data_IF_063542635733
#
_entry.id   IF_063542635733
#
_cell.length_a   1.000
_cell.length_b   1.000
_cell.length_c   1.000
_cell.angle_alpha   90.00
_cell.angle_beta   90.00
_cell.angle_gamma   90.00
#
_symmetry.space_group_name_H-M   'P 1'
#
loop_
_entity.id
_entity.type
_entity.pdbx_description
1 polymer ?
#
# COMPACT_ATOMS: atom_id res chain seq x y z
N UNK A 1 2.29 25.13 -0.38
CA UNK A 1 1.14 24.18 -1.11
C UNK A 1 1.94 22.85 -0.16
N UNK A 2 1.60 21.91 0.19
CA UNK A 2 1.94 21.17 0.77
C UNK A 2 2.13 19.56 -0.29
N UNK A 3 3.52 19.45 -0.65
CA UNK A 3 4.10 18.44 -1.47
C UNK A 3 4.09 16.74 -1.42
N UNK A 4 3.29 16.22 -1.25
CA UNK A 4 2.95 14.62 -1.38
C UNK A 4 3.74 13.92 -2.15
N UNK A 5 4.42 13.09 -2.02
CA UNK A 5 5.53 11.87 -2.43
C UNK A 5 3.99 11.17 -3.01
N UNK A 6 4.00 10.74 -4.37
CA UNK A 6 2.62 9.16 -4.28
C UNK A 6 3.97 8.31 -5.38
N UNK A 7 3.96 7.33 -4.34
CA UNK A 7 4.31 5.46 -5.33
C UNK A 7 3.99 4.34 -5.10
N UNK A 8 4.09 3.64 -6.31
CA UNK A 8 3.75 2.22 -5.52
C UNK A 8 4.59 0.92 -5.60
N UNK A 9 4.45 0.32 -5.31
CA UNK A 9 4.90 -1.32 -5.23
C UNK A 9 4.42 -2.16 -4.98
N UNK A 10 3.81 -3.09 -6.37
CA UNK A 10 2.64 -4.29 -6.03
C UNK A 10 2.86 -5.37 -6.33
N UNK A 11 2.97 -6.56 -6.05
CA UNK A 11 3.52 -7.39 -6.36
C UNK A 11 2.53 -8.44 -5.21
N UNK A 12 2.23 -9.11 -5.84
CA UNK A 12 1.82 -10.84 -4.85
C UNK A 12 2.41 -11.86 -5.34
N UNK A 13 3.16 -12.64 -4.37
CA UNK A 13 3.98 -13.94 -4.56
C UNK A 13 2.95 -15.35 -4.28
N UNK A 14 3.73 -16.18 -4.74
CA UNK A 14 3.09 -17.51 -4.44
C UNK A 14 4.41 -18.55 -4.02
N UNK A 15 4.81 -18.48 -2.70
CA UNK A 15 5.85 -19.44 -2.56
C UNK A 15 5.98 -20.98 -3.21
N UNK A 16 5.25 -21.31 -3.71
CA UNK A 16 5.22 -22.79 -3.77
C UNK A 16 5.11 -22.74 -5.47
N UNK A 17 5.07 -21.40 -5.92
CA UNK A 17 5.32 -20.93 -7.49
C UNK A 17 6.95 -21.29 -7.89
N UNK A 18 6.99 -22.46 -8.84
CA UNK A 18 8.33 -22.57 -8.94
C UNK A 18 9.25 -22.06 -10.16
N UNK A 19 8.22 -21.15 -10.70
CA UNK A 19 8.98 -19.75 -11.36
C UNK A 19 9.65 -18.65 -10.71
N UNK A 20 10.80 -18.18 -10.30
CA UNK A 20 10.48 -17.16 -9.47
C UNK A 20 9.86 -15.64 -10.10
N UNK A 21 9.92 -15.03 -9.62
CA UNK A 21 9.48 -13.72 -9.81
C UNK A 21 10.44 -13.06 -10.55
N UNK A 22 10.66 -12.17 -12.31
CA UNK A 22 11.48 -11.31 -12.30
C UNK A 22 11.18 -9.83 -12.49
N UNK A 23 12.08 -9.11 -12.25
CA UNK A 23 11.68 -7.78 -12.45
C UNK A 23 11.45 -7.25 -13.92
N UNK A 24 11.65 -8.10 -14.70
CA UNK A 24 10.80 -8.21 -16.18
C UNK A 24 9.38 -8.23 -16.50
N UNK A 25 9.30 -8.66 -15.19
CA UNK A 25 7.53 -9.55 -15.10
C UNK A 25 7.05 -8.15 -14.98
N UNK A 26 7.28 -7.02 -13.91
CA UNK A 26 7.05 -5.64 -13.71
C UNK A 26 6.93 -4.75 -14.21
N UNK A 27 5.90 -4.28 -14.63
CA UNK A 27 5.41 -2.86 -15.40
C UNK A 27 6.28 -1.50 -14.32
N UNK A 28 7.45 -0.45 -14.81
CA UNK A 28 7.91 -0.22 -14.19
C UNK A 28 7.94 1.84 -14.82
N UNK A 29 7.42 2.37 -14.11
CA UNK A 29 7.59 3.78 -14.53
C UNK A 29 8.11 4.78 -13.46
N UNK A 30 8.67 5.99 -13.74
CA UNK A 30 8.83 6.95 -12.96
C UNK A 30 8.58 8.49 -13.35
N UNK A 31 8.17 9.26 -12.23
CA UNK A 31 8.15 10.50 -13.20
C UNK A 31 6.74 11.07 -13.25
N UNK A 32 6.72 12.17 -13.49
CA UNK A 32 5.55 12.38 -13.64
C UNK A 32 4.78 11.90 -15.09
N UNK A 33 5.77 10.62 -16.28
CA UNK A 33 5.33 10.19 -17.29
C UNK A 33 4.82 8.60 -16.40
N UNK A 34 4.97 8.35 -15.37
CA UNK A 34 4.49 7.43 -15.08
C UNK A 34 2.86 7.94 -14.23
N UNK A 35 3.05 8.89 -13.43
CA UNK A 35 1.90 9.19 -13.07
C UNK A 35 0.86 9.61 -14.03
N UNK A 36 0.91 10.60 -15.26
CA UNK A 36 0.00 10.63 -15.98
C UNK A 36 -0.83 9.33 -16.39
N UNK A 37 0.57 8.15 -16.39
CA UNK A 37 -0.28 7.28 -17.51
C UNK A 37 -1.28 6.67 -16.23
N UNK A 38 -1.24 7.18 -14.80
CA UNK A 38 -2.46 6.41 -13.85
C UNK A 38 -3.39 6.55 -13.79
N UNK A 39 -3.96 7.87 -14.63
CA UNK A 39 -5.00 8.66 -14.70
C UNK A 39 -6.24 7.73 -15.38
N UNK A 40 -7.21 7.51 -15.07
CA UNK A 40 -7.95 6.36 -15.91
C UNK A 40 -8.03 4.91 -15.96
N UNK A 41 -6.90 4.72 -14.75
CA UNK A 41 -7.04 3.21 -14.90
C UNK A 41 -7.39 2.70 -13.40
N UNK A 42 -8.62 3.07 -12.57
CA UNK A 42 -9.17 3.11 -11.93
C UNK A 42 -8.40 2.02 -10.69
N UNK A 43 -7.27 2.58 -10.85
CA UNK A 43 -6.35 1.76 -9.43
C UNK A 43 -6.02 3.29 -8.41
N UNK A 44 -4.96 2.52 -6.98
CA UNK A 44 -4.88 3.59 -5.90
C UNK A 44 -4.40 4.58 -6.46
N UNK A 45 -3.50 4.25 -7.36
CA UNK A 45 -3.16 5.41 -7.90
C UNK A 45 -3.90 6.84 -8.91
N UNK A 46 -4.05 6.28 -9.38
CA UNK A 46 -5.33 7.33 -10.13
C UNK A 46 -6.66 8.01 -8.99
N UNK A 47 -6.85 6.93 -7.75
CA UNK A 47 -7.81 7.40 -6.49
C UNK A 47 -7.06 8.88 -5.94
N UNK A 48 -6.07 8.44 -5.69
CA UNK A 48 -4.91 9.44 -4.99
C UNK A 48 -4.56 10.37 -6.05
N UNK A 49 -4.46 10.57 -7.21
CA UNK A 49 -4.42 11.75 -7.77
C UNK A 49 -5.86 12.48 -7.80
N UNK A 50 -6.53 11.88 -8.15
CA UNK A 50 -8.10 12.25 -8.12
C UNK A 50 -8.55 13.10 -6.91
N UNK A 51 -7.98 12.46 -5.34
CA UNK A 51 -8.00 13.19 -4.58
C UNK A 51 -7.41 14.16 -4.29
N UNK A 52 -6.19 14.47 -4.40
CA UNK A 52 -5.08 15.57 -4.47
C UNK A 52 -5.50 16.67 -5.44
N UNK A 53 -6.17 15.99 -6.51
CA UNK A 53 -6.11 17.20 -7.47
C UNK A 53 -7.58 18.05 -6.65
N UNK A 54 -8.54 17.57 -6.31
CA UNK A 54 -9.41 18.16 -5.74
C UNK A 54 -9.51 18.69 -4.32
N UNK A 55 -8.11 18.48 -3.49
CA UNK A 55 -8.13 18.89 -2.70
C UNK A 55 -7.17 20.52 -3.00
N UNK A 56 -7.60 21.55 -2.59
CA UNK A 56 -6.65 22.51 -2.33
C UNK A 56 -5.50 23.15 -2.30
N UNK A 57 -4.66 23.46 -3.13
CA UNK A 57 -3.40 23.53 -2.81
C UNK A 57 -2.27 22.50 -2.53
N UNK A 58 -2.52 21.40 -2.88
CA UNK A 58 -1.54 20.24 -3.29
C UNK A 58 -0.73 20.10 -4.25
N UNK A 59 0.39 19.62 -3.66
CA UNK A 59 1.65 19.57 -5.13
C UNK A 59 1.74 18.20 -5.50
N UNK A 60 1.48 16.75 -5.71
CA UNK A 60 1.43 15.68 -6.18
C UNK A 60 3.31 15.75 -6.67
N UNK A 61 3.91 14.88 -5.99
CA UNK A 61 5.22 14.48 -6.18
C UNK A 61 5.32 13.05 -6.99
N UNK A 62 5.66 13.02 -8.62
CA UNK A 62 5.54 11.49 -8.50
C UNK A 62 7.19 10.86 -8.63
N UNK A 63 6.71 9.73 -7.90
CA UNK A 63 7.77 8.67 -7.42
C UNK A 63 8.17 7.44 -8.48
N UNK A 64 8.04 6.72 -7.70
CA UNK A 64 8.62 5.11 -9.34
C UNK A 64 7.31 4.48 -8.79
N UNK A 65 6.33 4.18 -9.93
CA UNK A 65 5.40 2.54 -9.62
C UNK A 65 6.20 1.74 -10.52
N UNK A 66 6.05 0.71 -9.56
CA UNK A 66 6.58 -0.64 -9.55
C UNK A 66 5.16 -1.78 -9.69
N UNK A 67 4.35 -1.93 -10.69
CA UNK A 67 3.40 -3.05 -10.37
C UNK A 67 3.66 -4.80 -11.45
N UNK A 68 3.39 -5.62 -10.52
CA UNK A 68 3.49 -6.56 -11.51
C UNK A 68 2.38 -7.07 -12.64
N UNK A 69 2.13 -7.11 -13.48
CA UNK A 69 1.16 -7.91 -14.55
C UNK A 69 0.19 -8.94 -14.08
N UNK A 70 0.95 -9.94 -13.45
CA UNK A 70 0.74 -10.70 -12.54
C UNK A 70 0.96 -11.40 -11.44
N UNK A 71 0.12 -12.29 -10.47
CA UNK A 71 0.60 -13.36 -9.36
C UNK A 71 2.32 -13.89 -9.59
N UNK A 72 2.97 -14.11 -9.24
CA UNK A 72 4.30 -14.83 -9.85
C UNK A 72 5.14 -15.52 -8.46
N UNK A 73 6.37 -16.03 -8.67
CA UNK A 73 6.65 -16.99 -7.54
C UNK A 73 7.39 -15.58 -6.64
N UNK A 74 8.57 -16.01 -5.87
CA UNK A 74 9.16 -15.20 -4.96
C UNK A 74 10.49 -14.53 -5.72
N UNK A 75 10.62 -13.32 -5.44
CA UNK A 75 11.17 -12.42 -6.41
C UNK A 75 12.63 -12.66 -6.46
N UNK A 76 13.19 -13.03 -7.38
CA UNK A 76 14.66 -13.78 -7.22
C UNK A 76 15.77 -12.28 -6.87
N UNK A 77 16.35 -12.75 -5.56
CA UNK A 77 17.37 -11.75 -5.03
C UNK A 77 17.82 -10.92 -5.88
N UNK A 78 18.84 -11.04 -6.78
CA UNK A 78 19.27 -9.96 -7.90
C UNK A 78 17.95 -9.03 -8.01
N UNK A 79 16.64 -9.53 -8.50
CA UNK A 79 15.63 -8.62 -8.83
C UNK A 79 15.41 -7.53 -8.02
N UNK A 80 15.08 -8.52 -6.60
CA UNK A 80 14.97 -7.79 -5.83
C UNK A 80 15.84 -6.42 -5.27
N UNK A 81 17.08 -6.92 -5.11
CA UNK A 81 17.83 -5.79 -4.76
C UNK A 81 18.03 -4.66 -6.05
N UNK A 82 18.00 -4.97 -6.97
CA UNK A 82 17.36 -3.77 -8.32
C UNK A 82 16.50 -2.89 -8.13
N UNK A 83 15.42 -3.95 -7.61
CA UNK A 83 13.86 -3.29 -7.64
C UNK A 83 13.88 -2.17 -6.79
N UNK A 84 14.20 -2.43 -5.18
CA UNK A 84 14.11 -2.16 -4.01
C UNK A 84 14.57 -0.49 -4.34
N UNK A 85 16.57 -1.13 -4.63
CA UNK A 85 17.18 0.12 -4.82
C UNK A 85 16.75 1.32 -6.30
N UNK A 86 16.38 0.76 -6.87
CA UNK A 86 15.38 1.86 -7.95
C UNK A 86 14.51 2.64 -7.61
N UNK A 87 13.33 1.77 -6.27
CA UNK A 87 12.29 2.06 -5.96
C UNK A 87 13.14 3.44 -5.16
N UNK A 88 13.46 3.61 -3.91
CA UNK A 88 14.08 4.08 -3.27
C UNK A 88 15.02 5.09 -3.47
N UNK A 89 15.89 5.12 -4.96
CA UNK A 89 16.08 6.05 -5.67
C UNK A 89 15.01 7.23 -5.90
N UNK A 90 14.16 6.72 -5.91
CA UNK A 90 13.00 7.59 -6.60
C UNK A 90 12.52 8.37 -5.25
N UNK A 91 12.36 7.83 -4.37
CA UNK A 91 12.19 8.16 -2.92
C UNK A 91 12.84 9.23 -2.84
N UNK A 92 13.84 8.92 -2.57
CA UNK A 92 15.31 10.05 -2.21
C UNK A 92 14.97 11.42 -3.45
N UNK A 93 15.04 10.84 -4.68
CA UNK A 93 14.94 12.28 -6.28
C UNK A 93 13.69 13.13 -5.50
N UNK A 94 12.73 12.55 -4.91
CA UNK A 94 11.63 13.43 -4.48
C UNK A 94 12.04 14.36 -3.83
N UNK A 95 12.87 14.94 -3.35
CA UNK A 95 13.70 15.62 -2.78
C UNK A 95 12.77 16.23 -1.28
N UNK A 96 12.72 17.47 -0.98
CA UNK A 96 11.48 18.34 0.51
C UNK A 96 10.22 17.57 -0.07
N UNK A 97 9.47 17.09 0.61
CA UNK A 97 7.99 16.19 0.48
C UNK A 97 7.63 16.51 1.98
N UNK A 98 6.15 17.17 1.92
CA UNK A 98 5.35 17.53 3.77
C UNK A 98 4.88 16.09 3.77
N UNK A 99 4.86 14.74 2.95
CA UNK A 99 3.78 14.00 3.05
C UNK A 99 3.99 12.90 2.21
N UNK A 100 3.80 11.20 2.44
CA UNK A 100 3.72 10.21 1.17
C UNK A 100 2.69 9.52 1.75
N UNK A 101 2.26 9.00 0.35
CA UNK A 101 1.42 8.04 -0.26
C UNK A 101 2.08 6.89 -0.29
N UNK A 102 2.24 5.48 -0.06
CA UNK A 102 2.50 4.70 -1.24
C UNK A 102 1.33 3.42 -1.32
N UNK A 103 1.49 3.25 -2.35
CA UNK A 103 0.15 1.87 -2.74
C UNK A 103 0.96 0.79 -2.86
N UNK A 104 0.77 0.00 -1.64
CA UNK A 104 1.47 -1.36 -1.40
C UNK A 104 0.72 -2.53 -1.77
N UNK A 105 1.10 -3.66 -2.20
CA UNK A 105 0.16 -4.92 -2.07
C UNK A 105 -0.11 -5.37 -0.52
N UNK A 106 1.50 -5.47 -0.23
CA UNK A 106 1.67 -5.96 1.49
C UNK A 106 1.77 -7.64 1.55
N UNK A 107 2.02 -8.50 0.07
CA UNK A 107 2.40 -10.09 0.24
C UNK A 107 3.50 -10.30 -1.00
N UNK A 108 4.29 -9.28 -0.69
CA UNK A 108 5.70 -9.43 -1.41
C UNK A 108 6.41 -10.51 -0.87
N UNK A 109 7.44 -11.61 -1.54
CA UNK A 109 8.53 -11.77 -0.93
C UNK A 109 9.31 -11.70 -1.92
N UNK A 110 10.98 -12.32 -1.57
CA UNK A 110 12.05 -12.18 -2.34
C UNK A 110 12.86 -13.29 -1.69
N UNK A 111 13.39 -13.69 -2.67
CA UNK A 111 14.81 -15.30 -1.86
C UNK A 111 15.33 -14.69 -1.22
N UNK A 112 15.96 -13.14 -0.58
CA UNK A 112 16.69 -12.94 0.60
C UNK A 112 15.98 -11.83 1.77
N UNK A 113 14.58 -11.58 1.44
CA UNK A 113 13.49 -10.59 2.09
C UNK A 113 12.38 -11.13 2.08
N UNK A 114 11.85 -11.44 3.41
CA UNK A 114 10.33 -12.08 3.71
C UNK A 114 9.47 -10.88 3.65
N UNK A 115 9.78 -9.63 3.84
CA UNK A 115 8.88 -8.38 3.79
C UNK A 115 9.58 -7.64 3.63
N UNK A 116 9.49 -7.12 2.06
CA UNK A 116 9.87 -6.42 1.06
C UNK A 116 9.12 -4.78 1.41
N UNK A 117 7.66 -4.99 1.38
CA UNK A 117 6.53 -3.87 1.97
C UNK A 117 7.45 -3.30 3.28
N UNK A 118 7.38 -4.23 4.05
CA UNK A 118 8.10 -3.58 5.61
C UNK A 118 9.84 -2.77 5.46
N UNK A 119 10.77 -3.36 4.41
CA UNK A 119 11.93 -3.19 4.06
C UNK A 119 11.50 -1.40 3.22
N UNK A 120 10.58 -1.38 2.29
CA UNK A 120 11.12 -0.35 1.53
C UNK A 120 10.49 0.97 2.68
N UNK A 121 9.47 0.55 3.35
CA UNK A 121 9.03 1.20 4.41
C UNK A 121 10.18 1.95 5.66
N UNK A 122 10.93 1.13 6.26
CA UNK A 122 12.25 1.41 7.27
C UNK A 122 13.56 2.12 6.53
N UNK A 123 13.73 1.78 4.98
CA UNK A 123 14.29 2.90 3.98
C UNK A 123 13.88 3.88 4.02
N UNK A 124 12.90 4.03 3.73
CA UNK A 124 11.93 5.19 3.08
C UNK A 124 11.97 6.41 4.35
N UNK A 125 11.54 5.71 5.45
CA UNK A 125 11.32 6.55 6.46
C UNK A 125 12.69 7.12 6.83
N UNK A 126 13.92 6.29 6.78
CA UNK A 126 15.68 7.09 7.21
C UNK A 126 16.26 7.66 6.12
N UNK A 127 15.36 8.05 5.29
CA UNK A 127 15.59 8.79 3.92
C UNK A 127 14.60 10.22 4.12
N UNK A 128 13.84 9.72 4.42
CA UNK A 128 12.68 11.22 4.37
C UNK A 128 12.70 11.81 5.76
N UNK A 129 12.90 11.07 7.02
CA UNK A 129 13.00 11.27 8.61
C UNK A 129 11.61 11.35 9.13
N UNK A 130 12.01 10.67 10.72
CA UNK A 130 10.66 10.58 11.46
C UNK A 130 9.54 11.19 11.27
N UNK A 131 9.86 12.99 11.01
CA UNK A 131 8.66 13.38 10.86
C UNK A 131 7.77 13.87 10.16
N UNK A 132 8.27 12.93 8.49
CA UNK A 132 7.01 13.01 7.49
C UNK A 132 6.50 12.08 7.77
N UNK A 133 4.92 12.28 6.99
CA UNK A 133 4.02 11.99 7.56
C UNK A 133 4.19 10.14 6.37
N UNK A 134 3.42 8.96 6.73
CA UNK A 134 3.77 8.52 5.72
C UNK A 134 2.35 7.10 5.73
N UNK A 135 1.17 7.55 4.66
CA UNK A 135 0.77 6.24 4.85
C UNK A 135 0.10 6.14 3.92
N UNK A 136 -0.04 4.12 3.97
CA UNK A 136 -0.09 3.38 2.90
C UNK A 136 -1.46 2.82 2.99
N UNK A 137 -1.85 2.07 1.11
CA UNK A 137 -2.91 1.32 0.75
C UNK A 137 -2.75 -0.35 1.10
N UNK A 138 -3.41 -0.85 1.26
CA UNK A 138 -2.99 -2.37 1.15
C UNK A 138 -3.82 -3.42 0.62
N UNK A 139 -3.51 -4.63 0.14
CA UNK A 139 -4.72 -5.13 -0.44
C UNK A 139 -5.17 -6.37 0.89
N UNK A 140 -6.05 -6.52 0.68
CA UNK A 140 -6.82 -7.54 2.36
C UNK A 140 -5.91 -8.87 2.24
N UNK A 141 -5.48 -9.45 0.61
CA UNK A 141 -4.31 -10.34 0.49
C UNK A 141 -2.91 -10.29 1.84
N UNK A 142 -2.96 -8.67 2.11
CA UNK A 142 -1.16 -8.16 2.61
C UNK A 142 -1.12 -9.10 3.72
N UNK A 143 0.09 -9.41 4.68
CA UNK A 143 0.75 -9.35 5.63
C UNK A 143 0.71 -8.77 6.19
N UNK A 144 0.21 -7.56 7.07
CA UNK A 144 0.70 -6.02 8.13
C UNK A 144 1.78 -6.87 8.94
N UNK A 145 2.92 -6.53 8.87
CA UNK A 145 4.09 -7.02 9.50
C UNK A 145 4.33 -6.01 10.57
N UNK A 146 5.12 -6.29 11.50
CA UNK A 146 5.61 -5.73 12.45
C UNK A 146 6.43 -4.09 12.24
N UNK A 147 7.06 -4.51 11.41
CA UNK A 147 7.96 -3.44 10.39
C UNK A 147 7.17 -2.59 9.64
N UNK A 148 6.12 -2.63 9.07
CA UNK A 148 5.36 -2.27 8.11
C UNK A 148 4.53 -1.04 9.17
N UNK A 149 4.18 -1.54 10.66
CA UNK A 149 3.55 -0.90 11.56
C UNK A 149 4.38 -0.22 12.09
N UNK A 150 6.12 -0.38 12.25
CA UNK A 150 6.42 0.72 13.15
C UNK A 150 6.93 1.82 11.98
N UNK A 151 6.94 1.44 10.67
CA UNK A 151 7.05 2.86 9.70
C UNK A 151 6.27 3.41 9.35
N UNK A 152 4.94 3.16 9.24
CA UNK A 152 3.96 3.93 9.11
C UNK A 152 3.37 4.86 10.01
N UNK A 153 2.24 5.77 9.62
CA UNK A 153 1.82 6.60 10.52
C UNK A 153 0.26 6.12 10.33
N UNK A 154 -0.39 5.51 9.60
CA UNK A 154 -1.45 4.47 9.10
C UNK A 154 -1.49 3.96 7.95
N UNK A 155 -2.13 2.84 8.08
CA UNK A 155 -2.58 1.97 6.92
C UNK A 155 -4.08 1.60 6.94
N UNK A 156 -4.05 1.39 5.24
CA UNK A 156 -5.85 1.73 5.30
C UNK A 156 -5.86 0.35 4.05
N UNK A 157 -7.14 -0.31 4.39
CA UNK A 157 -7.11 -2.16 3.61
C UNK A 157 -8.49 -1.68 2.51
N UNK A 158 -8.03 -2.24 1.38
CA UNK A 158 -9.31 -3.28 0.99
C UNK A 158 -10.34 -3.45 1.68
N UNK A 159 -11.98 -3.12 1.44
CA UNK A 159 -12.90 -3.78 2.22
C UNK A 159 -13.75 -4.37 1.08
N UNK A 160 -13.44 -5.07 -0.17
CA UNK A 160 -14.19 -5.73 -0.94
C UNK A 160 -12.97 -6.83 -1.59
N UNK A 161 -13.90 -7.96 -1.92
CA UNK A 161 -13.31 -9.35 -1.93
C UNK A 161 -14.26 -9.94 -3.20
N UNK A 162 -14.51 -10.18 -4.64
CA UNK A 162 -13.12 -9.22 -5.21
C UNK A 162 -12.88 -7.86 -5.02
N UNK A 163 -12.31 -7.46 -5.75
CA UNK A 163 -11.36 -6.22 -5.40
C UNK A 163 -12.41 -5.30 -6.34
N UNK A 164 -13.24 -4.17 -6.35
CA UNK A 164 -13.41 -3.31 -6.34
C UNK A 164 -13.36 -2.27 -6.03
N UNK A 165 -12.67 -1.86 -4.58
CA UNK A 165 -12.64 -0.54 -3.80
C UNK A 165 -11.07 0.22 -3.82
N UNK A 166 -10.38 -0.34 -5.18
CA UNK A 166 -9.10 0.14 -5.00
C UNK A 166 -8.75 2.05 -4.64
N UNK A 167 -9.88 2.72 -5.48
CA UNK A 167 -9.40 3.82 -5.84
C UNK A 167 -10.11 4.12 -4.23
N UNK A 168 -11.08 4.32 -4.03
CA UNK A 168 -12.10 4.71 -2.68
C UNK A 168 -10.89 3.76 -1.14
N UNK A 169 -10.50 3.21 -1.38
CA UNK A 169 -9.25 2.55 -0.29
C UNK A 169 -8.33 4.35 -0.36
N UNK A 170 -7.27 4.20 -1.41
CA UNK A 170 -6.63 5.23 -1.83
C UNK A 170 -6.88 6.59 -1.52
N UNK A 171 -8.45 6.74 -1.30
CA UNK A 171 -8.91 8.36 -1.11
C UNK A 171 -9.38 8.61 0.44
N UNK A 172 -9.21 7.28 1.13
CA UNK A 172 -9.20 6.84 2.74
C UNK A 172 -7.90 7.23 3.05
N UNK A 173 -7.13 6.47 2.27
CA UNK A 173 -5.69 6.69 3.10
C UNK A 173 -5.04 8.60 2.62
N UNK A 174 -5.70 8.74 2.05
CA UNK A 174 -5.22 10.43 1.24
C UNK A 174 -5.99 11.45 2.39
N UNK A 175 -7.01 10.78 2.34
CA UNK A 175 -7.61 11.33 3.58
C UNK A 175 -7.37 11.80 5.18
N UNK A 176 -6.26 10.55 5.42
CA UNK A 176 -5.71 10.37 6.51
C UNK A 176 -4.71 11.00 6.80
N UNK A 177 -3.81 10.85 5.31
CA UNK A 177 -2.76 11.19 5.38
C UNK A 177 -2.92 13.15 5.29
N UNK A 178 -3.89 13.54 4.84
CA UNK A 178 -4.04 15.00 5.30
C UNK A 178 -4.00 15.71 6.35
N UNK A 179 -4.85 14.71 6.87
CA UNK A 179 -5.40 15.32 8.35
C UNK A 179 -3.98 14.93 9.34
N UNK A 180 -3.64 14.19 9.03
CA UNK A 180 -2.45 13.70 10.13
C UNK A 180 -1.09 15.11 9.28
N UNK A 181 -0.76 15.66 8.31
CA UNK A 181 0.14 16.20 7.56
C UNK A 181 -0.75 17.75 8.45
N UNK A 182 -2.18 18.08 8.51
CA UNK A 182 -2.72 19.11 8.95
C UNK A 182 -2.66 19.53 10.66
N UNK A 183 -1.94 18.10 11.30
CA UNK A 183 -1.94 18.23 12.78
C UNK A 183 -3.79 18.27 13.36
N UNK A 184 -4.37 17.90 13.03
CA UNK A 184 -5.78 17.64 13.38
C UNK A 184 -5.42 16.34 13.86
N UNK A 185 -5.30 14.79 13.69
CA UNK A 185 -4.99 13.84 14.10
C UNK A 185 -3.62 13.04 14.45
N UNK A 186 -3.30 12.47 15.12
CA UNK A 186 -2.28 11.39 15.46
C UNK A 186 -2.88 9.75 15.95
N UNK A 187 -2.88 9.70 14.36
CA UNK A 187 -3.26 7.75 14.37
C UNK A 187 -2.50 7.18 15.24
N UNK A 188 -2.89 6.10 16.05
CA UNK A 188 -1.97 4.83 16.62
C UNK A 188 -2.44 3.66 15.91
N UNK A 189 -1.48 2.79 15.20
CA UNK A 189 -1.92 1.35 15.24
C UNK A 189 -1.96 0.18 15.59
N UNK A 190 -2.72 -0.52 15.80
CA UNK A 190 -3.12 -2.13 16.52
C UNK A 190 -3.21 -3.10 15.81
N UNK A 191 -2.83 -4.09 15.84
CA UNK A 191 -3.03 -5.43 14.93
C UNK A 191 -3.29 -6.81 15.56
N UNK A 192 -4.39 -7.48 15.45
CA UNK A 192 -4.55 -8.64 16.22
C UNK A 192 -4.04 -10.08 15.31
N UNK A 193 -3.33 -10.80 15.39
CA UNK A 193 -2.91 -11.83 14.58
C UNK A 193 -4.06 -13.15 15.10
N UNK A 194 -5.08 -13.45 14.41
CA UNK A 194 -5.73 -15.06 13.58
C UNK A 194 -5.22 -16.09 13.44
N UNK A 195 -4.66 -16.77 14.02
CA UNK A 195 -3.77 -18.14 13.35
C UNK A 195 -4.70 -19.14 12.43
N UNK A 196 -5.33 -18.33 11.71
CA UNK A 196 -6.30 -19.35 10.60
C UNK A 196 -6.32 -18.99 9.04
N UNK A 197 -6.35 -19.68 8.19
CA UNK A 197 -6.33 -18.99 6.92
C UNK A 197 -8.49 -19.79 6.22
N UNK A 198 -8.85 -18.32 5.71
CA UNK A 198 -10.46 -18.82 5.18
C UNK A 198 -10.10 -19.08 3.82
N UNK A 199 -10.89 -20.33 3.50
CA UNK A 199 -11.43 -20.94 2.42
C UNK A 199 -12.25 -20.03 1.11
N UNK A 200 -12.13 -20.49 0.03
CA UNK A 200 -12.70 -20.12 -0.91
C UNK A 200 -13.90 -18.75 -1.03
N UNK A 201 -15.28 -19.25 -1.00
CA UNK A 201 -16.41 -18.60 -1.23
C UNK A 201 -16.53 -17.58 0.26
N UNK A 202 -15.93 -18.38 1.31
CA UNK A 202 -16.16 -17.30 2.68
C UNK A 202 -15.53 -16.45 2.44
N UNK A 203 -14.56 -16.32 1.65
CA UNK A 203 -13.83 -14.67 1.54
C UNK A 203 -14.59 -13.63 0.75
N UNK A 204 -15.71 -14.03 0.40
CA UNK A 204 -16.28 -13.24 -0.73
C UNK A 204 -17.00 -12.17 0.42
N UNK A 205 -16.77 -10.59 0.03
CA UNK A 205 -17.09 -10.03 0.86
C UNK A 205 -18.45 -9.44 1.47
N UNK A 206 -19.56 -9.88 0.14
CA UNK A 206 -20.58 -9.52 -0.19
C UNK A 206 -21.41 -10.56 0.35
N UNK A 207 -21.08 -12.10 0.32
CA UNK A 207 -22.01 -13.41 0.59
C UNK A 207 -21.49 -14.02 1.71
N UNK A 208 -19.58 -14.18 1.81
CA UNK A 208 -19.32 -15.24 2.55
C UNK A 208 -18.72 -14.63 4.00
N UNK A 209 -18.73 -15.27 5.16
CA UNK A 209 -18.58 -14.65 6.52
C UNK A 209 -17.50 -13.84 6.76
N UNK A 210 -16.81 -13.70 5.54
CA UNK A 210 -15.15 -12.62 5.81
C UNK A 210 -16.29 -11.24 5.84
N UNK A 211 -17.45 -10.89 5.20
CA UNK A 211 -18.07 -9.60 5.24
C UNK A 211 -18.29 -9.10 6.09
N UNK A 212 -18.96 -10.02 6.97
CA UNK A 212 -19.21 -9.41 8.67
C UNK A 212 -17.93 -9.03 9.23
N UNK A 213 -16.73 -9.27 8.52
CA UNK A 213 -15.48 -8.33 9.80
C UNK A 213 -15.17 -7.34 8.83
N UNK A 214 -15.85 -7.25 8.08
CA UNK A 214 -15.73 -5.97 6.95
C UNK A 214 -17.04 -4.89 7.56
N UNK A 215 -17.89 -5.43 7.42
CA UNK A 215 -18.98 -4.57 8.31
C UNK A 215 -18.80 -4.04 9.83
N UNK A 216 -17.82 -4.72 10.32
CA UNK A 216 -17.79 -4.32 12.09
C UNK A 216 -16.66 -3.30 11.71
N UNK A 217 -15.42 -3.86 10.84
CA UNK A 217 -14.54 -2.54 10.29
C UNK A 217 -14.95 -1.25 9.84
N UNK A 218 -16.19 -1.12 9.07
CA UNK A 218 -16.77 -0.01 8.73
C UNK A 218 -17.57 0.66 9.78
N UNK A 219 -18.10 -0.02 10.58
CA UNK A 219 -18.76 0.96 11.88
C UNK A 219 -17.88 1.47 13.27
N UNK A 220 -15.89 0.81 13.11
CA UNK A 220 -15.40 1.63 13.24
C UNK A 220 -15.29 2.68 12.59
N UNK A 221 -15.08 2.62 11.10
CA UNK A 221 -14.18 3.72 10.21
C UNK A 221 -15.86 5.19 10.37
N UNK A 222 -16.86 4.82 10.76
CA UNK A 222 -18.10 5.47 10.64
C UNK A 222 -17.99 6.40 12.13
N UNK A 223 -17.56 5.74 12.97
CA UNK A 223 -17.19 6.11 14.27
C UNK A 223 -16.29 7.62 15.03
N UNK A 224 -16.81 8.18 15.69
CA UNK A 224 -15.95 9.58 15.90
C UNK A 224 -14.59 9.03 16.34
N UNK A 225 -13.52 8.30 16.84
CA UNK A 225 -12.44 7.96 16.89
C UNK A 225 -11.57 6.66 16.09
N UNK A 226 -12.34 6.46 15.14
CA UNK A 226 -12.22 4.94 14.14
C UNK A 226 -11.60 5.94 12.80
N UNK A 227 -10.39 5.64 12.66
CA UNK A 227 -9.90 6.42 11.24
C UNK A 227 -9.73 5.49 10.07
N UNK A 228 -9.47 4.00 10.21
CA UNK A 228 -9.09 2.69 9.70
C UNK A 228 -9.03 1.37 10.20
N UNK A 229 -10.07 0.55 9.61
CA UNK A 229 -9.98 -0.32 10.10
C UNK A 229 -9.98 -1.28 8.69
N UNK A 230 -9.72 -3.04 9.08
CA UNK A 230 -10.05 -4.12 8.19
C UNK A 230 -9.51 -5.27 9.15
N UNK A 231 -9.97 -6.02 8.00
CA UNK A 231 -9.14 -7.49 8.26
C UNK A 231 -8.56 -8.07 6.85
N UNK A 232 -7.31 -8.43 7.52
CA UNK A 232 -6.47 -9.39 6.04
C UNK A 232 -6.62 -10.63 6.30
N UNK A 233 -6.97 -10.79 4.98
CA UNK A 233 -7.49 -12.62 4.58
C UNK A 233 -5.80 -13.63 4.77
N UNK A 234 -5.02 -12.69 4.37
CA UNK A 234 -3.46 -12.76 4.22
C UNK A 234 -3.63 -14.01 2.89
N UNK A 235 -2.31 -13.32 1.87
CA UNK A 235 -1.89 -14.68 0.82
C UNK A 235 -1.88 -16.13 1.56
N UNK A 236 -2.78 -17.30 1.43
CA UNK A 236 -2.57 -18.23 2.21
C UNK A 236 -1.24 -19.19 1.51
N UNK A 237 -0.48 -18.34 0.21
CA UNK A 237 0.93 -19.20 -0.48
C UNK A 237 2.11 -18.21 -0.36
N UNK A 238 2.15 -17.69 0.81
CA UNK A 238 3.29 -16.96 1.09
C UNK A 238 4.11 -17.30 2.38
#
# INVERSE_FOLDING_TARGET
MPRILVAECIQEVSSFNPFPGRLTDIDCGVGHTWLDSKRGVNDEVDGAIEFFERADGVTIVPGMGAKCITSSGVIAAEDWDALSQQWLNAVSDAGDVDGVYFALHGAMAADNELDPEGFLLQEARKILGEEIPIVTSLDLHGILTDRMIQHNDAVVLYHTYPHVDHKSTAQRACSILLRRMAGEINPVMARVKIPALVRGDELITESGSFGECIKLAKQIEESDEGLAAGMLIGNPFT
#
